data_IF_038159400504
#
_entry.id   IF_038159400504
#
_cell.length_a   1.000
_cell.length_b   1.000
_cell.length_c   1.000
_cell.angle_alpha   90.00
_cell.angle_beta   90.00
_cell.angle_gamma   90.00
#
_symmetry.space_group_name_H-M   'P 1'
#
loop_
_entity.id
_entity.type
_entity.pdbx_description
1 polymer ?
#
# COMPACT_ATOMS: atom_id res chain seq x y z
N UNK A 1 -3.98 -22.87 9.86
CA UNK A 1 -4.30 -21.40 9.12
C UNK A 1 -5.96 -21.60 8.64
N UNK A 2 -6.16 -20.30 8.24
CA UNK A 2 -7.51 -20.32 7.52
C UNK A 2 -7.59 -19.95 6.58
N UNK A 3 -8.63 -20.47 5.58
CA UNK A 3 -8.90 -20.45 4.38
C UNK A 3 -10.99 -19.94 4.31
N UNK A 4 -10.70 -19.18 3.18
CA UNK A 4 -11.62 -17.90 3.21
C UNK A 4 -12.54 -17.94 1.92
N UNK A 5 -14.07 -18.06 1.68
CA UNK A 5 -14.11 -18.80 0.44
C UNK A 5 -15.76 -18.02 0.23
N UNK A 6 -15.73 -17.33 -1.22
CA UNK A 6 -17.33 -16.35 -0.72
C UNK A 6 -17.27 -16.24 -2.61
N UNK A 7 -18.78 -15.68 -2.87
CA UNK A 7 -19.63 -15.19 -4.10
C UNK A 7 -19.36 -13.77 -4.48
N UNK A 8 -19.07 -13.45 -5.30
CA UNK A 8 -19.05 -12.24 -5.70
C UNK A 8 -19.57 -12.33 -6.94
N UNK A 9 -20.55 -11.19 -7.54
CA UNK A 9 -21.24 -10.75 -8.86
C UNK A 9 -20.28 -10.57 -10.10
N UNK A 10 -20.00 -11.18 -11.06
CA UNK A 10 -19.31 -10.81 -11.82
C UNK A 10 -18.66 -9.14 -12.57
N UNK A 11 -20.68 -8.72 -12.21
CA UNK A 11 -20.11 -6.80 -12.63
C UNK A 11 -19.19 -6.09 -11.23
N UNK A 12 -19.57 -7.06 -10.01
CA UNK A 12 -18.62 -6.17 -8.79
C UNK A 12 -17.44 -6.84 -8.60
N UNK A 13 -16.84 -7.40 -8.98
CA UNK A 13 -15.34 -8.06 -9.21
C UNK A 13 -14.53 -6.93 -9.65
N UNK A 14 -13.58 -6.61 -8.31
CA UNK A 14 -12.65 -5.71 -8.21
C UNK A 14 -11.28 -6.54 -8.79
N UNK A 15 -10.51 -6.40 -9.87
CA UNK A 15 -9.10 -7.55 -9.21
C UNK A 15 -7.72 -6.24 -9.35
N UNK A 16 -7.03 -7.16 -9.25
CA UNK A 16 -5.62 -6.23 -9.04
C UNK A 16 -5.15 -6.30 -10.30
N UNK A 17 -5.34 -6.13 -11.03
CA UNK A 17 -5.27 -5.80 -12.84
C UNK A 17 -5.77 -4.92 -13.77
N UNK A 18 -6.98 -4.25 -13.03
CA UNK A 18 -7.75 -3.24 -13.79
C UNK A 18 -7.79 -2.05 -13.70
N UNK A 19 -6.05 -1.24 -13.46
CA UNK A 19 -5.88 0.07 -13.35
C UNK A 19 -5.69 0.68 -14.67
N UNK A 20 -6.12 1.83 -14.91
CA UNK A 20 -6.21 2.52 -15.99
C UNK A 20 -5.17 3.31 -16.30
N UNK A 21 -4.54 3.87 -17.45
CA UNK A 21 -3.70 5.45 -17.14
C UNK A 21 -4.69 6.60 -17.18
N UNK A 22 -3.93 7.45 -16.43
CA UNK A 22 -4.89 8.25 -15.25
C UNK A 22 -5.35 8.14 -14.06
N UNK A 23 -5.75 6.75 -13.43
CA UNK A 23 -6.32 6.64 -12.26
C UNK A 23 -5.24 7.19 -11.53
N UNK A 24 -5.78 7.59 -10.30
CA UNK A 24 -5.25 7.82 -8.94
C UNK A 24 -5.27 7.09 -7.95
N UNK A 25 -4.15 6.73 -7.51
CA UNK A 25 -4.07 5.59 -6.38
C UNK A 25 -4.48 5.78 -4.59
N UNK A 26 -5.27 5.25 -4.15
CA UNK A 26 -5.65 5.48 -3.11
C UNK A 26 -4.77 4.36 -1.86
N UNK A 27 -4.57 4.44 -0.75
CA UNK A 27 -4.07 3.71 0.35
C UNK A 27 -5.08 4.00 1.09
N UNK A 28 -5.51 3.02 2.27
CA UNK A 28 -6.57 3.19 2.94
C UNK A 28 -6.10 2.64 4.51
N UNK A 29 -5.02 2.34 5.41
CA UNK A 29 -4.34 2.34 5.90
C UNK A 29 -3.02 2.53 6.20
N UNK A 30 -2.27 2.85 7.15
CA UNK A 30 -1.12 2.97 7.61
C UNK A 30 0.30 1.85 7.36
N UNK A 31 0.88 1.56 6.67
CA UNK A 31 2.04 1.48 6.35
C UNK A 31 3.15 0.87 7.74
N UNK A 32 3.78 -0.11 7.55
CA UNK A 32 5.13 -0.25 8.80
C UNK A 32 4.70 -1.39 9.40
N UNK A 33 4.10 -2.19 9.37
CA UNK A 33 3.14 -2.94 10.66
C UNK A 33 4.73 -4.23 10.78
N UNK A 34 5.90 -4.85 9.71
CA UNK A 34 6.37 -5.67 9.93
C UNK A 34 7.85 -5.02 10.62
N UNK A 35 7.88 -3.49 10.26
CA UNK A 35 9.17 -2.65 11.24
C UNK A 35 8.83 -2.69 12.28
N UNK A 36 7.47 -2.58 12.75
CA UNK A 36 7.39 -2.25 14.31
C UNK A 36 7.33 -3.13 14.67
N UNK A 37 6.51 -4.53 14.81
CA UNK A 37 6.61 -5.90 15.07
C UNK A 37 8.57 -6.39 15.49
N UNK A 38 9.14 -5.82 14.83
CA UNK A 38 10.67 -6.29 14.85
C UNK A 38 11.11 -5.68 15.52
N UNK A 39 11.03 -4.47 15.82
CA UNK A 39 11.59 -3.69 16.76
C UNK A 39 10.56 -3.79 18.44
N UNK A 40 9.21 -4.08 18.43
CA UNK A 40 8.67 -4.68 19.06
C UNK A 40 9.89 -6.13 19.74
N UNK A 41 9.91 -6.96 18.99
CA UNK A 41 10.80 -8.13 19.73
C UNK A 41 11.69 -7.78 19.66
N UNK A 42 12.43 -6.92 19.24
CA UNK A 42 13.76 -6.31 19.51
C UNK A 42 13.97 -5.61 20.96
N UNK A 43 12.79 -5.57 21.69
CA UNK A 43 12.24 -4.62 22.94
C UNK A 43 13.26 -2.98 22.61
N UNK A 44 13.29 -2.35 21.20
CA UNK A 44 13.06 -1.17 21.03
C UNK A 44 12.05 0.06 21.11
N UNK A 45 10.70 -0.94 20.82
CA UNK A 45 9.06 -0.51 20.94
C UNK A 45 8.11 -0.64 22.35
N UNK A 46 7.63 -0.42 23.19
CA UNK A 46 6.50 -1.01 23.90
C UNK A 46 5.38 -1.40 22.94
N UNK A 47 4.44 -2.27 23.26
CA UNK A 47 3.19 -2.81 22.61
C UNK A 47 2.26 -1.62 23.27
N UNK A 48 2.30 -0.97 23.68
CA UNK A 48 1.51 0.08 24.22
C UNK A 48 1.57 1.33 23.23
N UNK A 49 2.98 1.65 22.68
CA UNK A 49 3.05 2.61 21.85
C UNK A 49 2.67 2.51 20.46
N UNK A 50 2.90 0.71 20.10
CA UNK A 50 2.60 0.08 19.20
C UNK A 50 0.85 0.04 18.53
N UNK A 51 -0.43 0.93 19.59
CA UNK A 51 -1.51 0.68 19.55
C UNK A 51 -2.32 0.47 18.65
N UNK A 52 -2.04 2.35 17.88
CA UNK A 52 -2.67 2.33 16.67
C UNK A 52 -2.51 1.15 15.74
N UNK A 53 -1.17 1.25 15.51
CA UNK A 53 -1.24 -0.32 14.39
C UNK A 53 -1.77 -1.66 14.60
N UNK A 54 -1.60 -2.02 16.07
CA UNK A 54 -2.20 -3.18 16.37
C UNK A 54 -3.99 -3.09 16.08
N UNK A 55 -4.50 -1.57 16.23
CA UNK A 55 -5.89 -1.40 15.80
C UNK A 55 -6.30 -1.35 14.49
N UNK A 56 -5.18 -0.75 13.72
CA UNK A 56 -5.43 -0.96 12.25
C UNK A 56 -5.22 -2.46 12.11
N UNK A 57 -4.85 -3.43 12.16
CA UNK A 57 -4.89 -4.71 11.84
C UNK A 57 -5.95 -5.27 12.20
N UNK A 58 -6.43 -5.03 13.54
CA UNK A 58 -8.42 -5.69 13.84
C UNK A 58 -9.20 -5.03 12.92
N UNK A 59 -8.57 -3.90 12.27
CA UNK A 59 -9.93 -3.29 11.62
C UNK A 59 -9.91 -3.67 10.16
N UNK A 60 -11.16 -4.03 10.12
CA UNK A 60 -11.45 -5.09 8.56
C UNK A 60 -11.58 -3.70 7.46
N UNK A 61 -11.30 -4.16 6.09
CA UNK A 61 -11.27 -3.57 4.78
C UNK A 61 -12.71 -3.27 4.36
N UNK A 62 -13.42 -3.88 5.04
CA UNK A 62 -14.96 -3.73 4.34
C UNK A 62 -15.37 -2.55 3.94
N UNK A 63 -15.24 -1.23 4.82
CA UNK A 63 -15.59 -0.07 4.48
C UNK A 63 -15.28 0.86 3.28
N UNK A 64 -13.75 0.94 3.13
CA UNK A 64 -13.49 1.52 1.53
C UNK A 64 -14.71 0.84 0.60
N UNK A 65 -14.78 -0.80 0.49
CA UNK A 65 -15.72 -1.01 -0.43
C UNK A 65 -16.94 -0.41 -0.52
N UNK A 66 -18.00 -0.35 0.61
CA UNK A 66 -18.84 -0.35 1.32
C UNK A 66 -19.47 1.21 0.54
N UNK A 67 -18.44 1.80 0.97
CA UNK A 67 -18.27 3.23 1.13
C UNK A 67 -17.99 3.72 -0.73
N UNK A 68 -17.73 2.96 -1.32
CA UNK A 68 -17.60 3.01 -2.83
C UNK A 68 -18.66 2.89 -3.65
N UNK A 69 -19.89 2.60 -2.45
CA UNK A 69 -20.83 2.14 -3.48
C UNK A 69 -21.41 3.74 -4.52
N UNK A 70 -21.64 3.32 -5.87
CA UNK A 70 -21.92 4.63 -6.77
C UNK A 70 -20.28 5.32 -7.37
N UNK A 71 -19.05 4.57 -7.20
CA UNK A 71 -18.22 5.52 -7.83
C UNK A 71 -17.81 3.92 -8.56
N UNK A 72 -16.78 4.89 -9.38
CA UNK A 72 -16.26 4.19 -10.44
C UNK A 72 -14.66 3.92 -9.53
N UNK A 73 -14.74 1.80 -9.76
CA UNK A 73 -13.17 1.49 -8.76
C UNK A 73 -12.80 0.90 -10.37
N UNK A 74 -11.79 0.84 -10.35
CA UNK A 74 -10.28 0.40 -11.40
C UNK A 74 -10.00 -1.19 -11.63
N UNK A 75 -9.44 -0.96 -10.42
CA UNK A 75 -8.37 -1.74 -9.71
C UNK A 75 -8.57 -1.69 -8.53
N UNK A 76 -8.18 -2.93 -6.92
CA UNK A 76 -8.06 -3.22 -5.91
C UNK A 76 -7.34 -4.50 -5.69
N UNK A 77 -6.28 -4.25 -4.47
CA UNK A 77 -5.58 -5.01 -3.75
C UNK A 77 -5.28 -4.59 -2.63
N UNK A 78 -5.30 -6.49 -1.58
CA UNK A 78 -4.55 -5.69 -0.26
C UNK A 78 -3.16 -5.73 -0.49
N UNK A 79 -2.78 -4.91 0.53
CA UNK A 79 -1.54 -5.07 1.06
C UNK A 79 -1.24 -5.59 2.43
N UNK A 80 -0.81 -6.72 1.92
CA UNK A 80 -0.17 -7.79 2.74
C UNK A 80 1.93 -8.10 2.62
N UNK A 81 2.11 -9.15 2.54
CA UNK A 81 3.35 -10.33 2.73
C UNK A 81 4.44 -9.24 1.46
N UNK A 82 4.36 -8.98 0.42
CA UNK A 82 4.77 -7.87 -0.46
C UNK A 82 5.10 -6.92 0.26
N UNK A 83 4.61 -6.48 0.53
CA UNK A 83 4.51 -4.79 0.53
C UNK A 83 4.05 -3.95 -0.18
N UNK A 84 4.05 -2.74 0.23
CA UNK A 84 3.08 -1.26 -0.97
C UNK A 84 4.01 -1.77 -2.03
N UNK A 85 5.25 -1.94 -2.28
CA UNK A 85 6.04 -1.72 -3.41
C UNK A 85 5.68 -3.28 -4.37
N UNK A 86 5.52 -3.96 -3.57
CA UNK A 86 5.33 -5.92 -4.43
C UNK A 86 3.70 -5.78 -4.83
N UNK A 87 2.70 -5.79 -3.99
CA UNK A 87 1.50 -5.17 -4.38
C UNK A 87 1.23 -4.38 -5.96
N UNK A 88 1.85 -3.23 -5.53
CA UNK A 88 1.88 -1.85 -6.30
C UNK A 88 2.38 -2.13 -8.01
N UNK A 89 3.53 -3.24 -8.02
CA UNK A 89 3.92 -4.12 -9.35
C UNK A 89 3.29 -4.92 -9.72
N UNK A 90 2.55 -5.86 -8.91
CA UNK A 90 1.92 -6.75 -9.13
C UNK A 90 0.26 -5.64 -10.38
N UNK A 91 -0.28 -5.03 -9.44
CA UNK A 91 -1.04 -4.34 -10.16
C UNK A 91 -0.78 -3.69 -11.66
N UNK A 92 0.71 -3.01 -11.53
CA UNK A 92 1.15 -2.23 -12.84
C UNK A 92 1.28 -3.41 -13.82
N UNK A 93 1.91 -4.46 -13.62
CA UNK A 93 2.12 -5.65 -14.78
C UNK A 93 1.32 -6.04 -14.79
N UNK A 94 -0.38 -6.76 -14.36
CA UNK A 94 -1.29 -7.31 -14.09
C UNK A 94 -1.90 -6.34 -14.96
N UNK A 95 -1.94 -5.06 -15.03
CA UNK A 95 -2.99 -3.89 -15.86
C UNK A 95 -2.14 -3.52 -17.59
N UNK A 96 -0.85 -3.73 -17.59
CA UNK A 96 -0.13 -3.30 -18.35
C UNK A 96 0.50 -2.07 -18.70
N UNK A 97 0.70 -1.04 -17.21
CA UNK A 97 0.69 0.26 -17.16
C UNK A 97 1.88 0.61 -16.33
N UNK A 98 2.02 1.75 -15.71
CA UNK A 98 3.27 2.32 -14.87
C UNK A 98 2.48 2.75 -13.68
N UNK A 99 3.57 2.47 -12.57
CA UNK A 99 2.96 2.83 -11.18
C UNK A 99 3.65 4.11 -10.99
N UNK A 100 3.73 5.07 -10.85
CA UNK A 100 4.26 6.19 -9.24
C UNK A 100 3.43 6.69 -7.97
N UNK A 101 4.78 6.35 -7.20
CA UNK A 101 4.63 6.37 -5.86
C UNK A 101 5.06 7.60 -5.81
N UNK A 102 3.82 8.73 -4.95
CA UNK A 102 4.66 9.28 -4.43
C UNK A 102 5.24 9.38 -2.66
N UNK A 103 6.39 9.15 -2.31
CA UNK A 103 6.54 8.61 -1.11
C UNK A 103 6.36 9.52 0.34
N UNK A 104 6.57 10.86 0.30
CA UNK A 104 6.28 11.95 0.97
C UNK A 104 4.21 11.82 1.10
N UNK A 105 3.81 10.84 0.88
CA UNK A 105 2.46 10.96 0.72
C UNK A 105 1.64 9.33 1.25
N UNK A 106 2.89 8.61 1.20
CA UNK A 106 2.41 6.99 1.74
C UNK A 106 2.22 7.55 3.48
N UNK A 107 1.20 7.35 4.11
CA UNK A 107 1.14 6.94 5.81
C UNK A 107 1.60 5.82 5.98
N UNK A 108 2.65 6.46 7.10
CA UNK A 108 3.46 5.27 7.99
C UNK A 108 2.79 4.95 9.54
N UNK A 109 2.85 4.44 10.17
CA UNK A 109 3.17 4.44 11.81
C UNK A 109 4.14 4.89 12.29
N UNK A 110 4.01 5.40 13.63
CA UNK A 110 4.90 6.05 14.34
C UNK A 110 6.18 5.15 14.28
N UNK A 111 7.55 5.83 14.40
CA UNK A 111 8.56 5.55 14.85
C UNK A 111 8.89 4.45 13.08
N UNK A 112 8.24 4.47 12.39
CA UNK A 112 8.65 3.20 11.20
C UNK A 112 9.82 3.98 10.65
N UNK A 113 9.87 4.95 10.39
CA UNK A 113 11.20 5.73 9.94
C UNK A 113 12.45 5.94 10.94
N UNK A 114 12.45 6.25 11.55
CA UNK A 114 13.51 6.12 13.16
C UNK A 114 13.98 4.47 13.21
N UNK A 115 12.94 3.79 13.22
CA UNK A 115 13.49 1.95 13.14
C UNK A 115 14.17 1.32 11.80
N UNK A 116 13.45 2.07 10.61
CA UNK A 116 13.63 1.83 9.24
C UNK A 116 15.92 2.40 9.07
N UNK A 117 16.07 3.59 9.69
CA UNK A 117 17.59 4.05 10.16
C UNK A 117 18.07 3.04 10.65
N UNK A 118 17.57 2.85 11.55
CA UNK A 118 18.28 2.03 12.66
C UNK A 118 18.64 0.88 12.40
N UNK A 119 18.51 -0.17 10.65
CA UNK A 119 18.75 -0.87 10.24
C UNK A 119 17.56 -2.07 11.10
N UNK A 120 16.58 -1.69 11.87
CA UNK A 120 15.26 -3.01 12.19
C UNK A 120 13.94 -2.78 10.98
N UNK A 121 14.41 -4.16 10.47
CA UNK A 121 14.16 -4.25 8.91
C UNK A 121 13.97 -5.79 8.98
N UNK A 122 12.41 -6.30 8.94
CA UNK A 122 11.97 -7.41 9.05
C UNK A 122 12.91 -8.12 7.49
N UNK A 123 13.29 -9.55 8.03
CA UNK A 123 13.85 -10.47 6.86
C UNK A 123 12.75 -10.48 5.67
N UNK A 124 12.16 -10.28 5.68
CA UNK A 124 10.50 -10.60 4.58
C UNK A 124 10.97 -8.60 3.27
N UNK A 125 11.32 -7.78 4.29
CA UNK A 125 11.53 -6.54 3.24
C UNK A 125 12.65 -7.12 2.28
N UNK A 126 14.13 -7.58 3.11
CA UNK A 126 15.32 -7.67 1.90
C UNK A 126 14.63 -8.34 1.22
N UNK A 127 13.85 -9.76 1.36
CA UNK A 127 13.48 -10.65 -0.35
C UNK A 127 11.91 -9.90 -0.55
N UNK A 128 11.65 -9.04 -0.38
CA UNK A 128 10.47 -8.00 -1.35
C UNK A 128 11.56 -7.34 -1.98
N UNK A 129 12.46 -6.59 -1.52
CA UNK A 129 13.27 -6.25 -2.83
C UNK A 129 14.29 -6.73 -3.40
N UNK A 130 14.96 -7.68 -3.12
CA UNK A 130 15.45 -8.84 -4.20
C UNK A 130 14.53 -9.54 -5.37
N UNK A 131 13.34 -9.51 -4.73
CA UNK A 131 12.24 -10.35 -5.93
C UNK A 131 11.63 -9.03 -6.91
N UNK A 132 11.48 -7.79 -5.73
CA UNK A 132 10.79 -6.59 -7.28
C UNK A 132 11.80 -5.74 -7.39
N UNK A 133 13.08 -5.20 -6.65
CA UNK A 133 13.86 -4.31 -6.90
C UNK A 133 13.93 -3.94 -8.40
N UNK A 134 14.57 -5.25 -9.06
CA UNK A 134 14.49 -4.94 -10.69
C UNK A 134 13.65 -4.43 -11.68
N UNK A 135 12.50 -4.38 -10.99
CA UNK A 135 10.89 -3.86 -11.58
C UNK A 135 10.94 -2.61 -10.87
N UNK A 136 11.76 -2.01 -10.10
CA UNK A 136 11.35 -0.51 -9.79
C UNK A 136 12.51 0.32 -9.63
N UNK A 137 12.44 1.95 -10.15
CA UNK A 137 13.18 2.98 -9.78
C UNK A 137 12.90 4.01 -8.67
N UNK A 138 14.04 4.56 -8.38
CA UNK A 138 13.76 5.08 -6.51
C UNK A 138 14.26 6.30 -7.18
N UNK A 139 13.70 7.44 -6.87
CA UNK A 139 14.22 8.62 -6.40
C UNK A 139 16.23 8.47 -5.61
N UNK A 140 16.81 9.66 -5.82
CA UNK A 140 17.96 9.27 -5.09
C UNK A 140 18.22 9.55 -4.08
N UNK A 141 17.14 11.35 -4.23
CA UNK A 141 16.91 12.02 -2.76
C UNK A 141 15.79 11.48 -1.85
N UNK A 142 15.09 10.34 -1.78
CA UNK A 142 14.01 9.72 -1.01
C UNK A 142 14.61 10.16 0.97
N UNK A 143 13.39 9.95 1.41
CA UNK A 143 13.84 10.02 3.00
C UNK A 143 14.28 8.49 3.53
N UNK A 144 15.55 8.69 4.34
CA UNK A 144 16.00 7.73 4.32
C UNK A 144 15.36 6.29 5.45
N UNK A 145 15.36 5.56 5.09
CA UNK A 145 14.52 4.07 5.34
C UNK A 145 13.14 3.95 4.99
N UNK A 146 12.97 4.93 3.61
CA UNK A 146 11.75 5.04 3.72
C UNK A 146 11.12 3.64 2.50
N UNK A 147 12.37 3.87 1.50
CA UNK A 147 12.08 2.46 0.61
C UNK A 147 12.15 1.55 1.17
N UNK A 148 12.90 1.05 2.55
CA UNK A 148 12.32 0.07 3.43
C UNK A 148 11.35 -0.32 3.91
N UNK A 149 10.54 0.60 4.68
CA UNK A 149 9.02 1.17 4.74
C UNK A 149 7.93 0.49 3.50
N UNK A 150 8.41 0.70 2.51
CA UNK A 150 7.68 0.70 1.07
C UNK A 150 7.46 -0.89 0.82
N UNK A 151 8.87 -1.56 1.26
CA UNK A 151 8.89 -3.08 1.25
C UNK A 151 8.69 -3.90 2.19
N UNK A 152 8.19 -3.20 3.15
CA UNK A 152 8.00 -3.96 4.09
C UNK A 152 6.53 -4.46 4.33
N UNK A 153 7.00 -5.91 4.68
CA UNK A 153 5.36 -7.09 4.85
C UNK A 153 4.39 -6.52 5.71
N UNK A 154 2.92 -6.13 5.25
CA UNK A 154 2.56 -5.69 6.11
C UNK A 154 1.60 -6.92 6.52
N UNK A 155 1.18 -6.69 7.82
CA UNK A 155 0.12 -7.82 8.18
C UNK A 155 -1.64 -7.07 8.32
N UNK A 156 -2.47 -7.56 8.16
CA UNK A 156 -3.51 -6.90 7.76
C UNK A 156 -3.69 -5.35 7.40
N UNK A 157 -2.89 -5.52 6.21
CA UNK A 157 -2.33 -3.71 5.85
C UNK A 157 -4.17 -3.36 5.30
N UNK A 158 -3.69 -2.60 4.10
CA UNK A 158 -5.15 -1.45 3.72
C UNK A 158 -5.38 -2.27 2.21
N UNK A 159 -5.74 -1.18 2.18
CA UNK A 159 -6.46 -1.33 0.57
C UNK A 159 -5.36 -0.13 -0.64
N UNK A 160 -5.29 -1.07 -1.85
CA UNK A 160 -4.49 -0.45 -2.85
C UNK A 160 -5.59 0.29 -3.73
N UNK A 161 -6.17 1.36 -4.03
CA UNK A 161 -7.35 1.15 -5.13
C UNK A 161 -6.82 2.26 -6.13
N UNK A 162 -6.77 1.62 -7.28
CA UNK A 162 -6.97 2.63 -8.32
C UNK A 162 -8.09 3.17 -8.87
N UNK A 163 -8.60 4.07 -9.30
CA UNK A 163 -9.98 4.81 -9.31
C UNK A 163 -9.50 6.60 -10.74
N UNK A 164 -10.95 7.15 -11.28
CA UNK A 164 -10.44 8.26 -11.52
C UNK A 164 -10.33 9.11 -10.28
N UNK A 165 -9.62 10.22 -10.05
CA UNK A 165 -9.72 11.49 -9.49
C UNK A 165 -10.25 11.74 -8.59
N UNK A 166 -11.59 12.01 -9.08
CA UNK A 166 -13.27 12.26 -8.49
C UNK A 166 -13.78 11.28 -7.53
N UNK A 167 -13.53 10.12 -7.90
CA UNK A 167 -14.04 9.17 -7.04
C UNK A 167 -13.30 8.25 -6.07
N UNK A 168 -11.44 8.74 -6.06
CA UNK A 168 -11.02 9.03 -5.25
C UNK A 168 -10.87 9.91 -4.18
N UNK A 169 -10.77 11.04 -4.58
CA UNK A 169 -11.47 12.59 -3.49
C UNK A 169 -12.86 12.05 -2.91
N UNK A 170 -13.88 11.68 -3.75
CA UNK A 170 -14.99 11.27 -2.94
C UNK A 170 -15.06 10.14 -1.95
N UNK A 171 -14.38 9.03 -2.13
CA UNK A 171 -14.21 8.17 -1.91
C UNK A 171 -13.50 8.52 -0.15
N UNK A 172 -12.15 9.19 -0.49
CA UNK A 172 -11.11 9.20 0.58
C UNK A 172 -12.06 10.35 1.93
N UNK A 173 -12.80 11.27 0.97
CA UNK A 173 -13.78 12.02 2.02
C UNK A 173 -15.11 11.41 2.51
N UNK A 174 -15.26 10.08 2.14
CA UNK A 174 -16.78 9.28 3.18
C UNK A 174 -15.59 8.60 4.31
N UNK A 175 -14.30 8.19 3.60
CA UNK A 175 -13.48 7.54 4.77
C UNK A 175 -12.72 8.63 5.62
N UNK A 176 -12.67 9.68 5.29
CA UNK A 176 -12.28 10.64 6.56
C UNK A 176 -13.64 10.42 7.51
N UNK A 177 -14.79 10.51 6.93
CA UNK A 177 -15.89 10.97 7.80
C UNK A 177 -16.00 9.89 8.87
N UNK A 178 -15.42 9.02 8.21
CA UNK A 178 -15.62 7.60 9.83
C UNK A 178 -14.27 7.73 10.20
N UNK A 179 -13.47 8.77 10.31
CA UNK A 179 -12.07 8.37 10.74
C UNK A 179 -11.23 7.61 10.42
N UNK A 180 -11.19 7.26 9.08
CA UNK A 180 -10.15 6.20 8.42
C UNK A 180 -9.67 6.71 7.53
N UNK A 181 -8.00 6.06 7.94
CA UNK A 181 -6.79 6.88 6.56
C UNK A 181 -7.41 6.57 5.66
N UNK A 182 -7.27 7.44 4.70
CA UNK A 182 -7.34 7.63 3.00
C UNK A 182 -6.50 8.73 2.47
N UNK A 183 -5.57 8.04 1.78
CA UNK A 183 -4.20 8.79 1.51
C UNK A 183 -3.97 8.69 -0.28
N UNK A 184 -4.48 9.55 -1.10
CA UNK A 184 -3.82 9.78 -2.42
C UNK A 184 -2.27 9.44 -2.50
N UNK A 185 -1.83 8.55 -2.84
CA UNK A 185 -0.28 8.38 -2.66
C UNK A 185 0.41 8.23 -4.09
N UNK A 186 -0.52 8.02 -5.42
CA UNK A 186 0.09 7.68 -6.65
C UNK A 186 -0.48 7.64 -7.83
N UNK A 187 -0.24 7.77 -8.82
CA UNK A 187 -1.01 7.83 -10.13
C UNK A 187 -0.50 6.85 -11.20
N UNK A 188 -1.53 6.59 -11.90
CA UNK A 188 -1.04 5.46 -13.24
C UNK A 188 -1.13 6.32 -14.30
N UNK A 189 0.36 5.74 -14.81
CA UNK A 189 1.04 6.34 -16.67
C UNK A 189 0.77 5.19 -17.18
N UNK A 190 1.15 5.54 -18.75
CA UNK A 190 1.36 4.74 -20.02
C UNK A 190 2.91 4.27 -19.76
N UNK A 191 2.98 2.60 -19.94
CA UNK A 191 3.87 2.09 -19.77
C UNK A 191 5.12 2.44 -20.42
N UNK A 192 6.85 2.37 -19.67
CA UNK A 192 7.65 2.61 -20.47
C UNK A 192 8.23 1.36 -21.06
N UNK A 193 8.54 1.01 -22.93
CA UNK A 193 9.05 -0.32 -23.34
C UNK A 193 10.26 -0.35 -22.34
N UNK A 194 10.84 -1.57 -21.76
CA UNK A 194 11.58 -1.78 -20.69
C UNK A 194 12.07 -0.85 -19.83
N UNK A 195 10.92 -0.09 -19.04
CA UNK A 195 10.90 0.50 -17.98
C UNK A 195 10.76 0.20 -17.09
N UNK A 196 10.71 0.76 -15.76
CA UNK A 196 10.08 0.18 -14.69
C UNK A 196 8.76 -0.12 -14.52
N UNK A 197 8.44 -1.18 -13.41
CA UNK A 197 6.41 -1.14 -13.26
C UNK A 197 6.34 -0.28 -12.24
N UNK A 198 7.27 0.28 -11.19
CA UNK A 198 6.66 1.17 -10.43
C UNK A 198 8.14 2.31 -10.27
N UNK A 199 7.73 3.12 -10.08
CA UNK A 199 8.67 4.43 -10.08
C UNK A 199 8.17 5.05 -8.58
N UNK A 200 9.02 5.08 -7.49
CA UNK A 200 8.92 6.26 -6.19
C UNK A 200 9.85 7.15 -6.53
N UNK A 201 8.50 8.40 -6.26
CA UNK A 201 9.50 9.58 -6.49
C UNK A 201 9.31 10.35 -5.12
N UNK A 202 10.01 11.60 -4.84
CA UNK A 202 9.70 12.17 -3.49
C UNK A 202 8.75 12.98 -3.10
#
# INVERSE_FOLDING_TARGET
GLSVSGFVPLDRMLANSGAHVGDVLLLTKAIGSGIITTAIKGELIEQDEAAAMFDSMRTLNEAPIRLAEGLELHGCTDITGFGLIGHACEMAEGSGVQVELASGAVPLFDQVLDMARLGIIPAGSYRNQDFFGPRVAADEDLEPGMLDALYDPQTSGGLLIAAPAADVDELARRLHAEGRVAATIGRVFEPVPGGPAVRVVH
#
